data_IF_398371246043
#
_entry.id   IF_398371246043
#
_cell.length_a   1.000
_cell.length_b   1.000
_cell.length_c   1.000
_cell.angle_alpha   90.00
_cell.angle_beta   90.00
_cell.angle_gamma   90.00
#
_symmetry.space_group_name_H-M   'P 1'
#
loop_
_entity.id
_entity.type
_entity.pdbx_description
1 polymer ?
#
# COMPACT_ATOMS: atom_id res chain seq x y z
N UNK A 1 7.93 11.10 4.10
CA UNK A 1 6.84 10.57 3.06
C UNK A 1 6.40 9.15 3.52
N UNK A 2 6.24 8.74 4.41
CA UNK A 2 5.97 7.28 4.54
C UNK A 2 4.19 7.09 5.37
N UNK A 3 4.21 8.15 5.92
CA UNK A 3 2.45 8.49 6.33
C UNK A 3 1.59 8.73 5.84
N UNK A 4 2.17 9.89 4.66
CA UNK A 4 1.01 10.41 3.65
C UNK A 4 0.79 9.41 2.76
N UNK A 5 0.89 8.37 2.21
CA UNK A 5 0.56 6.91 1.14
C UNK A 5 -0.77 6.49 2.26
N UNK A 6 -0.74 6.09 3.24
CA UNK A 6 -1.48 5.17 4.22
C UNK A 6 -2.35 6.14 4.57
N UNK A 7 -2.28 7.51 4.77
CA UNK A 7 -3.24 8.05 5.33
C UNK A 7 -3.94 9.32 4.08
N UNK A 8 -3.74 8.15 2.72
CA UNK A 8 -4.46 9.20 1.68
C UNK A 8 -4.38 10.21 1.04
N UNK A 9 -3.28 10.64 2.09
CA UNK A 9 -2.45 12.46 1.48
C UNK A 9 -1.64 12.64 0.55
N UNK A 10 -1.35 11.41 -0.24
CA UNK A 10 -0.56 11.27 -1.75
C UNK A 10 -1.18 10.42 -2.29
N UNK A 11 -2.22 11.01 -3.00
CA UNK A 11 -2.84 9.91 -4.10
C UNK A 11 -2.43 9.36 -5.26
N UNK A 12 -2.59 8.09 -6.11
CA UNK A 12 -1.97 7.74 -6.65
C UNK A 12 -1.67 8.96 -8.25
N UNK A 13 -0.77 9.32 -8.39
CA UNK A 13 -0.94 9.99 -9.78
C UNK A 13 -0.70 9.37 -10.93
N UNK A 14 -1.19 10.28 -12.09
CA UNK A 14 -1.73 9.65 -13.67
C UNK A 14 -0.25 8.73 -14.08
N UNK A 15 -0.89 8.10 -14.61
CA UNK A 15 0.40 6.86 -14.96
C UNK A 15 1.40 7.63 -16.33
N UNK A 16 1.08 8.77 -16.78
CA UNK A 16 1.40 9.28 -17.54
C UNK A 16 2.28 10.99 -16.75
N UNK A 17 2.43 10.44 -15.82
CA UNK A 17 3.48 11.78 -14.66
C UNK A 17 4.92 11.38 -14.58
N UNK A 18 5.70 12.26 -14.48
CA UNK A 18 7.07 11.83 -14.23
C UNK A 18 7.09 11.13 -12.65
N UNK A 19 6.31 11.29 -12.11
CA UNK A 19 5.82 11.28 -10.22
C UNK A 19 5.89 9.55 -10.30
N UNK A 20 5.04 9.04 -11.47
CA UNK A 20 4.43 7.81 -11.47
C UNK A 20 5.53 6.64 -10.89
N UNK A 21 6.63 6.34 -11.90
CA UNK A 21 8.18 5.57 -11.45
C UNK A 21 7.92 5.74 -10.01
N UNK A 22 8.47 6.89 -9.42
CA UNK A 22 8.66 7.65 -8.17
C UNK A 22 7.01 6.77 -7.35
N UNK A 23 6.09 7.08 -7.57
CA UNK A 23 5.17 6.97 -6.77
C UNK A 23 4.73 5.14 -6.75
N UNK A 24 5.11 4.00 -7.95
CA UNK A 24 4.80 3.25 -7.82
C UNK A 24 5.90 2.37 -6.91
N UNK A 25 7.73 2.81 -6.90
CA UNK A 25 8.70 2.13 -6.15
C UNK A 25 8.02 2.42 -4.86
N UNK A 26 7.72 3.81 -4.32
CA UNK A 26 7.81 3.93 -3.02
C UNK A 26 6.04 3.16 -2.37
N UNK A 27 5.17 2.80 -2.97
CA UNK A 27 4.01 1.92 -2.63
C UNK A 27 4.23 0.51 -2.10
N UNK A 28 5.44 -0.32 -3.17
CA UNK A 28 5.89 -1.17 -3.13
C UNK A 28 6.65 -1.76 -2.18
N UNK A 29 7.55 -0.43 -1.55
CA UNK A 29 7.86 -0.76 -0.37
C UNK A 29 7.14 -0.73 0.72
N UNK A 30 6.41 0.00 0.56
CA UNK A 30 5.13 -0.01 1.67
C UNK A 30 4.18 -0.98 1.94
N UNK A 31 3.93 -1.63 0.98
CA UNK A 31 3.43 -2.68 0.39
C UNK A 31 4.34 -3.83 1.06
N UNK A 32 5.36 -4.04 0.74
CA UNK A 32 6.51 -5.34 1.25
C UNK A 32 6.81 -4.63 2.65
N UNK A 33 6.47 -3.75 3.29
CA UNK A 33 6.71 -3.51 4.84
C UNK A 33 5.79 -3.91 5.59
N UNK A 34 4.31 -3.51 4.94
CA UNK A 34 3.62 -3.86 5.67
C UNK A 34 3.00 -5.72 5.34
N UNK A 35 3.25 -6.25 4.35
CA UNK A 35 3.40 -8.02 4.36
C UNK A 35 3.98 -8.90 5.07
N UNK A 36 5.45 -8.14 5.22
CA UNK A 36 6.31 -8.28 6.21
C UNK A 36 6.50 -7.83 7.23
N UNK A 37 4.90 -7.60 8.17
CA UNK A 37 4.38 -7.13 9.61
C UNK A 37 3.43 -7.73 9.81
N UNK A 38 2.55 -8.54 9.08
CA UNK A 38 1.56 -8.90 9.36
C UNK A 38 1.57 -10.54 9.12
N UNK A 39 1.08 -11.13 9.86
CA UNK A 39 1.12 -12.82 9.75
C UNK A 39 0.56 -13.34 8.69
N UNK A 40 1.68 -14.52 8.10
CA UNK A 40 1.48 -15.23 6.91
C UNK A 40 0.35 -15.73 6.56
N UNK A 41 -0.07 -16.64 7.69
CA UNK A 41 -2.04 -16.92 7.47
C UNK A 41 -2.96 -16.00 6.80
N UNK A 42 -2.53 -14.55 6.83
CA UNK A 42 -3.34 -13.22 6.76
C UNK A 42 -2.91 -12.65 5.30
N UNK A 43 -1.26 -13.07 5.04
CA UNK A 43 -0.80 -12.26 4.12
C UNK A 43 -1.26 -12.73 2.65
N UNK A 44 -1.91 -13.92 2.28
CA UNK A 44 -2.46 -14.36 1.50
C UNK A 44 -3.34 -13.87 0.92
N UNK A 45 -4.81 -13.44 2.19
CA UNK A 45 -5.46 -12.13 1.48
C UNK A 45 -5.30 -10.62 0.97
N UNK A 46 -3.98 -10.46 0.80
CA UNK A 46 -3.31 -9.05 0.88
C UNK A 46 -2.37 -8.91 -0.79
N UNK A 47 -1.94 -10.10 -1.11
CA UNK A 47 -1.33 -10.26 -2.31
C UNK A 47 -1.81 -9.89 -3.58
N UNK A 48 -2.78 -9.66 -3.57
CA UNK A 48 -3.50 -9.53 -5.25
C UNK A 48 -3.96 -7.66 -4.95
N UNK A 49 -3.76 -7.06 -3.95
CA UNK A 49 -4.11 -6.03 -3.84
C UNK A 49 -2.89 -4.83 -4.36
N UNK A 50 -3.72 -3.86 -5.23
CA UNK A 50 -2.79 -2.94 -6.00
C UNK A 50 -2.21 -1.87 -5.49
N UNK A 51 -2.61 -1.40 -4.33
CA UNK A 51 -1.83 -0.33 -3.29
C UNK A 51 -1.82 -0.54 -2.06
N UNK A 52 -0.99 0.08 -1.43
CA UNK A 52 -0.29 -0.01 0.20
C UNK A 52 -1.64 0.36 0.83
N UNK A 53 -2.43 1.84 0.23
CA UNK A 53 -3.29 1.71 0.94
C UNK A 53 -4.70 1.26 1.23
N UNK A 54 -4.50 0.15 -0.38
CA UNK A 54 -6.12 -0.79 -0.26
C UNK A 54 -5.55 -1.66 0.64
N UNK A 55 -4.46 -2.01 1.22
CA UNK A 55 -4.22 -3.26 2.57
C UNK A 55 -4.25 -2.62 3.84
N UNK A 56 -4.27 -1.52 3.62
CA UNK A 56 -4.27 -0.54 4.93
C UNK A 56 -5.54 -0.90 5.20
N UNK A 57 -6.78 -0.22 4.43
CA UNK A 57 -8.05 -0.16 4.68
C UNK A 57 -8.68 -1.32 4.67
N UNK A 58 -8.53 -2.58 4.13
CA UNK A 58 -9.30 -3.76 4.24
C UNK A 58 -8.19 -4.34 5.46
N UNK A 59 -7.01 -4.15 6.11
CA UNK A 59 -6.59 -4.47 7.30
C UNK A 59 -7.58 -4.21 8.19
N UNK A 60 -7.59 -2.25 8.77
CA UNK A 60 -8.42 -2.36 9.40
C UNK A 60 -9.82 -2.04 8.91
N UNK A 61 -10.42 -2.58 8.18
CA UNK A 61 -12.08 -2.76 7.97
C UNK A 61 -11.99 -4.24 8.40
N UNK A 62 -10.90 -5.44 8.62
CA UNK A 62 -11.08 -6.97 9.50
C UNK A 62 -10.55 -6.97 10.56
N UNK A 63 -9.66 -6.20 10.93
CA UNK A 63 -9.02 -6.21 12.02
C UNK A 63 -8.92 -5.15 13.34
N UNK A 64 -9.38 -3.86 12.69
CA UNK A 64 -9.34 -2.65 13.62
C UNK A 64 -10.90 -2.26 14.11
#
# INVERSE_FOLDING_TARGET
>A
MKLGRITGNSPKPAENSEEYEQWVRADSLVISWILNTISKDIVEFFVYIDTAREIWLEIEARYG
#
